data_IF_612099716762
#
_entry.id   IF_612099716762
#
_cell.length_a   1.000
_cell.length_b   1.000
_cell.length_c   1.000
_cell.angle_alpha   90.00
_cell.angle_beta   90.00
_cell.angle_gamma   90.00
#
_symmetry.space_group_name_H-M   'P 1'
#
loop_
_entity.id
_entity.type
_entity.pdbx_description
1 polymer ?
#
# COMPACT_ATOMS: atom_id res chain seq x y z
N UNK A 1 19.98 -17.27 -17.80
CA UNK A 1 19.11 -18.03 -18.30
C UNK A 1 17.60 -17.57 -18.72
N UNK A 2 17.17 -16.44 -19.77
CA UNK A 2 15.79 -16.10 -19.95
C UNK A 2 15.64 -15.98 -21.45
N UNK A 3 15.98 -16.51 -22.24
CA UNK A 3 15.26 -16.52 -23.42
C UNK A 3 14.68 -18.12 -24.05
N UNK A 4 13.53 -18.28 -23.30
CA UNK A 4 12.23 -18.97 -24.04
C UNK A 4 11.14 -18.11 -24.42
N UNK A 5 11.09 -17.97 -25.21
CA UNK A 5 9.44 -17.15 -25.65
C UNK A 5 8.78 -17.82 -25.26
N UNK A 6 7.86 -16.80 -24.70
CA UNK A 6 5.81 -17.44 -24.36
C UNK A 6 5.42 -18.03 -25.28
N UNK A 7 5.25 -19.70 -25.28
CA UNK A 7 4.37 -20.24 -26.09
C UNK A 7 3.02 -19.91 -26.03
N UNK A 8 2.49 -18.96 -26.84
CA UNK A 8 1.19 -18.35 -26.92
C UNK A 8 0.81 -19.41 -27.65
N UNK A 9 0.63 -20.09 -28.70
CA UNK A 9 -0.15 -20.76 -29.34
C UNK A 9 -0.58 -22.23 -29.00
N UNK A 10 0.08 -22.27 -27.82
CA UNK A 10 -0.52 -24.14 -27.43
C UNK A 10 -1.26 -23.47 -26.05
N UNK A 11 -2.23 -23.68 -25.77
CA UNK A 11 -2.87 -23.89 -23.96
C UNK A 11 -2.37 -24.79 -23.45
N UNK A 12 -1.94 -24.27 -22.57
CA UNK A 12 -1.90 -25.76 -21.52
C UNK A 12 -2.78 -25.90 -20.71
N UNK A 13 -2.83 -27.34 -20.53
CA UNK A 13 -3.61 -28.36 -19.75
C UNK A 13 -4.04 -28.35 -18.58
N UNK A 14 -2.51 -28.08 -17.94
CA UNK A 14 -2.99 -27.29 -16.63
C UNK A 14 -1.78 -26.39 -16.38
N UNK A 15 -2.32 -25.78 -15.21
CA UNK A 15 -0.87 -24.53 -14.41
C UNK A 15 -0.56 -25.01 -13.51
N UNK A 16 0.60 -24.74 -13.07
CA UNK A 16 1.15 -24.92 -11.61
C UNK A 16 0.70 -23.75 -10.69
N UNK A 17 0.74 -23.80 -9.18
CA UNK A 17 0.10 -23.16 -8.35
C UNK A 17 1.52 -22.28 -7.88
N UNK A 18 1.03 -20.90 -7.62
CA UNK A 18 2.53 -20.21 -6.82
C UNK A 18 1.87 -19.66 -5.87
N UNK A 19 2.14 -20.50 -4.76
CA UNK A 19 1.96 -19.90 -3.51
C UNK A 19 2.53 -19.04 -2.62
N UNK A 20 3.37 -18.57 -3.79
CA UNK A 20 4.60 -17.47 -2.77
C UNK A 20 3.83 -15.95 -3.57
N UNK A 21 3.25 -15.98 -4.40
CA UNK A 21 2.05 -15.15 -4.64
C UNK A 21 0.94 -14.47 -4.30
N UNK A 22 0.32 -16.17 -4.61
CA UNK A 22 -1.16 -16.38 -4.24
C UNK A 22 -1.85 -17.07 -2.94
N UNK A 23 -0.48 -17.00 -2.27
CA UNK A 23 -0.38 -18.23 -0.68
C UNK A 23 -1.55 -17.19 0.06
N UNK A 24 -2.03 -18.16 0.99
CA UNK A 24 -2.93 -17.54 2.10
C UNK A 24 -2.01 -16.55 3.25
N UNK A 25 -1.16 -16.87 3.29
CA UNK A 25 -0.35 -16.18 4.00
C UNK A 25 0.26 -14.70 3.59
N UNK A 26 0.24 -14.79 2.35
CA UNK A 26 1.21 -13.68 1.35
C UNK A 26 0.07 -12.82 1.32
N UNK A 27 -1.37 -13.14 0.91
CA UNK A 27 -2.66 -12.53 1.08
C UNK A 27 -2.82 -11.80 2.21
N UNK A 28 -3.24 -12.73 3.20
CA UNK A 28 -3.59 -12.34 4.82
C UNK A 28 -2.44 -11.04 4.77
N UNK A 29 -1.31 -11.22 4.86
CA UNK A 29 -0.60 -10.08 5.25
C UNK A 29 -0.56 -8.35 4.70
N UNK A 30 -0.98 -8.56 3.60
CA UNK A 30 -1.23 -7.43 2.72
C UNK A 30 -2.58 -6.97 2.92
N UNK A 31 -3.84 -7.92 3.42
CA UNK A 31 -5.02 -7.42 3.98
C UNK A 31 -4.78 -6.78 5.33
N UNK A 32 -4.76 -7.68 6.33
CA UNK A 32 -4.24 -7.30 7.61
C UNK A 32 -3.21 -5.62 7.83
N UNK A 33 -2.40 -5.81 6.69
CA UNK A 33 -1.41 -4.17 7.21
C UNK A 33 -2.57 -3.61 6.61
N UNK A 34 -3.47 -3.82 5.53
CA UNK A 34 -4.11 -2.55 4.47
C UNK A 34 -5.22 -2.20 5.85
N UNK A 35 -6.12 -3.24 6.34
CA UNK A 35 -7.02 -3.03 7.54
C UNK A 35 -6.75 -1.85 8.43
N UNK A 36 -5.70 -2.71 8.93
CA UNK A 36 -4.72 -2.18 10.32
C UNK A 36 -4.72 -0.74 9.76
N UNK A 37 -3.76 -0.74 9.06
CA UNK A 37 -3.59 0.67 8.41
C UNK A 37 -4.60 1.91 7.88
N UNK A 38 -5.69 1.39 7.42
CA UNK A 38 -7.01 2.35 7.54
C UNK A 38 -8.06 2.43 8.54
N UNK A 39 -7.64 1.47 9.45
CA UNK A 39 -8.13 1.81 10.85
C UNK A 39 -7.49 2.65 11.64
N UNK A 40 -6.08 2.82 11.36
CA UNK A 40 -5.42 3.80 12.72
C UNK A 40 -5.40 4.89 11.77
N UNK A 41 -5.11 5.11 10.35
CA UNK A 41 -5.62 6.24 9.28
C UNK A 41 -7.10 7.22 10.08
N UNK A 42 -8.13 6.33 10.20
CA UNK A 42 -9.50 6.84 10.52
C UNK A 42 -9.46 7.36 12.14
N UNK A 43 -8.73 6.71 12.88
CA UNK A 43 -8.55 7.14 14.40
C UNK A 43 -8.12 8.51 14.24
N UNK A 44 -7.04 8.54 13.73
CA UNK A 44 -5.80 9.86 14.01
C UNK A 44 -6.71 10.97 13.03
N UNK A 45 -7.49 10.90 11.78
CA UNK A 45 -8.42 11.65 11.30
C UNK A 45 -9.25 12.06 11.96
N UNK A 46 -10.07 11.14 13.14
CA UNK A 46 -11.34 11.50 13.70
C UNK A 46 -10.64 12.02 15.31
N UNK A 47 -9.59 11.92 15.68
CA UNK A 47 -8.89 12.30 16.75
C UNK A 47 -8.50 14.24 16.32
N UNK A 48 -8.25 14.14 15.38
CA UNK A 48 -7.69 15.22 14.47
C UNK A 48 -8.81 16.62 14.41
N UNK A 49 -10.45 15.68 14.40
CA UNK A 49 -11.17 16.52 13.69
C UNK A 49 -12.27 16.93 15.15
N UNK A 50 -11.88 16.46 16.65
CA UNK A 50 -12.27 16.32 17.77
C UNK A 50 -11.63 17.25 18.58
N UNK A 51 -10.44 17.97 17.71
CA UNK A 51 -9.34 18.86 18.30
C UNK A 51 -8.64 17.85 19.79
N UNK A 52 -8.77 16.65 19.97
CA UNK A 52 -8.31 15.65 20.76
C UNK A 52 -7.07 15.16 20.94
N UNK A 53 -6.13 15.27 21.58
CA UNK A 53 -4.93 14.64 22.08
C UNK A 53 -3.82 14.07 21.01
N UNK A 54 -2.93 14.58 21.11
CA UNK A 54 -1.99 13.41 19.63
C UNK A 54 -1.98 12.18 19.80
N UNK A 55 -2.67 11.59 18.87
CA UNK A 55 -1.73 9.66 19.32
C UNK A 55 -0.44 9.44 18.26
N UNK A 56 0.13 9.73 19.37
CA UNK A 56 1.63 9.18 18.56
C UNK A 56 2.02 7.77 18.30
N UNK A 57 1.23 6.93 19.34
CA UNK A 57 1.52 5.69 19.16
C UNK A 57 1.28 5.20 17.63
N UNK A 58 -0.28 5.35 17.68
CA UNK A 58 -1.10 5.18 16.30
C UNK A 58 -0.20 5.82 14.93
N UNK A 59 -0.07 6.91 14.95
CA UNK A 59 1.31 7.46 14.36
C UNK A 59 2.32 6.63 13.59
N UNK A 60 3.01 6.09 14.83
CA UNK A 60 4.19 5.87 14.47
C UNK A 60 3.66 4.45 13.64
N UNK A 61 3.02 3.57 14.25
CA UNK A 61 2.26 1.97 13.97
C UNK A 61 1.93 1.87 12.27
N UNK A 62 0.94 3.53 12.38
CA UNK A 62 0.93 3.44 10.91
C UNK A 62 1.68 3.31 9.93
N UNK A 63 2.82 4.41 10.72
CA UNK A 63 4.31 4.81 9.75
C UNK A 63 4.68 3.72 9.04
N UNK A 64 4.96 3.02 10.14
CA UNK A 64 5.77 1.34 9.77
C UNK A 64 5.04 0.55 8.91
N UNK A 65 3.49 0.70 9.60
CA UNK A 65 3.21 -0.80 8.31
C UNK A 65 2.98 -0.07 6.90
N UNK A 66 3.20 1.31 6.68
CA UNK A 66 3.07 1.66 5.37
C UNK A 66 4.03 1.64 4.84
N UNK A 67 5.21 2.11 5.27
CA UNK A 67 7.04 1.53 4.74
C UNK A 67 7.26 0.28 4.53
N UNK A 68 6.34 -0.37 5.20
CA UNK A 68 6.46 -1.90 5.32
C UNK A 68 5.38 -2.48 3.63
N UNK A 69 4.64 -1.75 3.76
CA UNK A 69 3.16 -2.21 2.56
C UNK A 69 4.20 -1.78 1.47
N UNK A 70 4.66 -0.65 1.47
CA UNK A 70 4.99 -0.32 0.13
C UNK A 70 6.62 -1.28 -0.40
N UNK A 71 7.26 -1.52 0.56
CA UNK A 71 8.17 -2.27 0.14
C UNK A 71 7.94 -3.78 -0.39
N UNK A 72 7.04 -4.30 0.38
CA UNK A 72 6.12 -5.85 -0.16
C UNK A 72 5.36 -5.65 -1.23
N UNK A 73 4.82 -4.31 -1.74
CA UNK A 73 3.97 -4.08 -2.59
C UNK A 73 4.90 -3.72 -4.07
N UNK A 74 6.07 -3.20 -4.13
CA UNK A 74 7.04 -2.54 -5.14
C UNK A 74 7.44 -4.49 -4.93
N UNK A 75 8.18 -5.35 -4.52
CA UNK A 75 8.73 -6.49 -4.35
C UNK A 75 7.68 -7.71 -5.41
N UNK A 76 6.29 -7.42 -4.57
CA UNK A 76 5.73 -8.41 -5.08
C UNK A 76 5.14 -8.01 -7.01
N UNK A 77 4.89 -6.59 -7.20
CA UNK A 77 4.38 -6.15 -8.60
C UNK A 77 6.52 -6.29 -9.91
N UNK A 78 7.04 -6.37 -9.33
CA UNK A 78 9.07 -6.42 -10.05
C UNK A 78 8.52 -7.88 -9.99
N UNK A 79 8.94 -9.04 -9.03
CA UNK A 79 8.37 -10.11 -9.55
C UNK A 79 7.36 -10.36 -10.46
N UNK A 80 6.37 -10.26 -9.91
CA UNK A 80 4.90 -10.30 -11.52
C UNK A 80 5.79 -9.73 -12.85
N UNK A 81 6.25 -8.64 -12.87
CA UNK A 81 6.97 -8.15 -14.12
C UNK A 81 7.73 -9.03 -14.66
N UNK A 82 9.25 -9.70 -13.88
CA UNK A 82 9.96 -10.35 -14.38
C UNK A 82 9.50 -11.70 -14.77
N UNK A 83 8.97 -12.22 -13.81
CA UNK A 83 8.02 -13.34 -14.38
C UNK A 83 6.73 -13.31 -15.74
N UNK A 84 7.05 -12.44 -16.19
CA UNK A 84 5.47 -12.33 -17.01
C UNK A 84 5.58 -13.11 -18.27
N UNK A 85 6.97 -13.80 -19.20
CA UNK A 85 6.90 -15.21 -19.80
C UNK A 85 6.63 -15.97 -19.44
N UNK A 86 5.93 -16.08 -17.87
CA UNK A 86 6.12 -17.43 -17.52
C UNK A 86 4.24 -17.95 -16.16
N UNK A 87 4.40 -16.67 -16.06
CA UNK A 87 3.22 -16.62 -14.68
C UNK A 87 2.01 -16.36 -15.75
N UNK A 88 1.29 -17.08 -15.30
CA UNK A 88 -0.19 -16.96 -15.86
C UNK A 88 -1.06 -15.28 -15.39
N UNK A 89 -2.22 -15.40 -16.22
CA UNK A 89 -3.06 -13.98 -16.05
C UNK A 89 -3.81 -14.06 -14.75
N UNK A 90 -3.63 -15.39 -14.16
CA UNK A 90 -4.58 -15.51 -12.71
C UNK A 90 -3.38 -14.94 -11.84
N UNK A 91 -2.30 -15.17 -11.18
CA UNK A 91 -1.29 -14.44 -10.66
C UNK A 91 -1.03 -13.22 -10.64
N UNK A 92 -1.00 -13.00 -11.93
CA UNK A 92 -0.49 -11.62 -11.92
C UNK A 92 -2.03 -10.63 -12.04
N UNK A 93 -3.23 -11.15 -12.03
CA UNK A 93 -4.00 -10.45 -11.52
C UNK A 93 -4.33 -10.64 -9.90
N UNK A 94 -4.25 -11.06 -9.33
CA UNK A 94 -3.98 -11.25 -7.82
C UNK A 94 -2.91 -10.22 -7.54
N UNK A 95 -1.53 -10.22 -7.95
CA UNK A 95 -0.39 -9.19 -8.02
C UNK A 95 -1.00 -7.55 -8.36
N UNK A 96 -1.62 -7.60 -9.33
CA UNK A 96 -2.54 -5.91 -9.32
C UNK A 96 -3.38 -5.71 -8.01
N UNK A 97 -4.41 -6.47 -7.44
CA UNK A 97 -4.99 -6.70 -6.72
C UNK A 97 -4.05 -6.74 -5.45
N UNK A 98 -3.00 -6.56 -5.06
CA UNK A 98 -2.33 -6.29 -4.02
C UNK A 98 -1.46 -5.26 -4.06
N UNK A 99 -1.12 -4.92 -5.15
CA UNK A 99 -0.82 -3.55 -5.43
C UNK A 99 -1.64 -2.54 -5.18
N UNK A 100 -3.25 -2.53 -5.65
CA UNK A 100 -4.33 -1.57 -5.27
C UNK A 100 -4.63 -1.73 -3.63
N UNK A 101 -4.24 -2.61 -2.76
CA UNK A 101 -4.62 -2.39 -1.67
C UNK A 101 -3.25 -1.73 -0.86
N UNK A 102 -1.70 -2.27 -1.63
CA UNK A 102 -0.53 -1.08 -0.77
C UNK A 102 -0.84 -0.19 -1.33
N UNK A 103 -1.19 0.64 -2.26
CA UNK A 103 -1.52 2.12 -2.87
C UNK A 103 -2.35 2.28 -2.00
N UNK A 104 -3.80 2.20 -1.99
CA UNK A 104 -4.66 2.34 -0.97
C UNK A 104 -4.01 2.91 0.38
N UNK A 105 -3.24 1.90 1.39
CA UNK A 105 -2.53 2.07 2.85
C UNK A 105 -1.42 3.24 2.59
N UNK A 106 -1.29 2.91 1.37
CA UNK A 106 0.17 4.31 1.00
C UNK A 106 -0.26 5.45 1.09
N UNK A 107 -1.57 6.16 0.11
CA UNK A 107 -2.53 7.40 0.47
C UNK A 107 -3.25 7.47 1.63
N UNK A 108 -3.59 6.33 2.58
CA UNK A 108 -4.73 6.61 3.34
C UNK A 108 -3.37 7.24 4.74
N UNK A 109 -2.21 6.89 4.78
CA UNK A 109 -1.31 7.11 5.34
C UNK A 109 -0.96 8.71 5.25
N UNK A 110 -1.08 9.06 3.75
CA UNK A 110 -0.75 9.93 3.42
C UNK A 110 -1.50 11.48 3.75
N UNK A 111 -2.96 11.21 4.05
CA UNK A 111 -4.21 11.83 4.36
C UNK A 111 -4.40 11.66 5.90
N UNK A 112 -3.76 11.12 6.78
CA UNK A 112 -3.69 11.31 7.83
C UNK A 112 -2.18 11.83 8.81
N UNK A 113 -1.51 11.36 7.93
CA UNK A 113 0.26 11.79 8.54
C UNK A 113 0.71 13.51 7.85
N UNK A 114 -0.03 13.72 7.01
CA UNK A 114 0.18 15.26 6.15
C UNK A 114 0.92 16.25 6.77
N UNK A 115 0.81 16.51 8.14
CA UNK A 115 1.38 17.32 9.13
C UNK A 115 2.69 16.75 9.37
N UNK A 116 2.76 15.52 9.60
CA UNK A 116 4.58 14.76 10.01
C UNK A 116 5.16 15.22 8.71
N UNK A 117 4.68 14.51 7.62
CA UNK A 117 5.74 14.81 6.18
C UNK A 117 5.97 16.13 5.92
N UNK A 118 5.48 17.19 6.32
CA UNK A 118 5.69 18.27 6.12
C UNK A 118 6.65 19.60 7.37
N UNK A 119 6.96 18.89 8.29
CA UNK A 119 8.17 18.69 8.57
C UNK A 119 9.46 18.41 8.31
N UNK A 120 9.65 16.75 7.61
CA UNK A 120 10.65 16.08 6.99
C UNK A 120 10.77 15.87 5.96
N UNK A 121 11.22 16.76 5.08
CA UNK A 121 11.04 17.55 3.39
C UNK A 121 12.23 15.58 2.92
N UNK A 122 13.29 15.28 3.59
CA UNK A 122 13.59 14.14 3.05
C UNK A 122 12.89 13.13 2.74
N UNK A 123 12.86 12.80 4.13
CA UNK A 123 11.49 11.62 4.49
C UNK A 123 10.46 11.49 3.21
N UNK A 124 9.82 12.54 3.25
CA UNK A 124 8.53 12.91 2.41
C UNK A 124 9.02 12.71 0.93
N UNK A 125 10.04 12.97 0.90
CA UNK A 125 10.46 12.81 -1.00
C UNK A 125 10.74 11.69 -1.24
N UNK A 126 11.66 10.81 -0.11
CA UNK A 126 11.82 9.57 0.08
C UNK A 126 10.39 8.80 -0.82
N UNK A 127 9.67 9.10 0.58
CA UNK A 127 8.23 7.90 0.53
C UNK A 127 7.19 8.01 -0.85
N UNK A 128 7.09 9.84 -1.40
CA UNK A 128 6.94 9.99 -2.40
C UNK A 128 7.48 9.38 -3.65
N UNK A 129 8.60 9.12 -3.55
CA UNK A 129 9.34 8.45 -4.86
C UNK A 129 9.07 6.92 -4.73
N UNK A 130 9.14 6.37 -3.65
CA UNK A 130 8.46 4.76 -3.57
C UNK A 130 7.16 4.70 -3.86
N UNK A 131 6.31 5.55 -3.76
CA UNK A 131 5.23 5.64 -3.69
C UNK A 131 4.84 6.12 -5.30
N UNK A 132 5.02 6.81 -6.29
CA UNK A 132 5.28 6.98 -7.74
C UNK A 132 5.77 5.76 -8.13
N UNK A 133 7.04 4.88 -7.82
CA UNK A 133 7.44 3.71 -8.22
C UNK A 133 6.09 2.65 -8.21
N UNK A 134 6.13 2.29 -6.97
CA UNK A 134 4.77 1.61 -6.82
C UNK A 134 3.32 2.03 -7.87
N UNK A 135 2.86 3.17 -8.03
CA UNK A 135 1.54 3.57 -8.31
C UNK A 135 2.14 3.24 -9.99
N UNK A 136 3.35 3.47 -10.33
CA UNK A 136 4.30 3.23 -12.08
C UNK A 136 4.07 1.86 -12.07
N UNK A 137 4.43 0.83 -11.45
CA UNK A 137 4.18 -0.42 -11.93
C UNK A 137 2.73 -1.23 -11.10
N UNK A 138 2.23 -0.29 -10.80
CA UNK A 138 0.51 -0.76 -11.28
C UNK A 138 -0.10 -0.35 -11.70
N UNK A 139 -0.02 0.95 -12.46
CA UNK A 139 -0.31 0.64 -13.72
C UNK A 139 0.21 0.08 -14.33
N UNK A 140 1.12 0.12 -15.16
CA UNK A 140 2.00 -1.19 -15.92
C UNK A 140 1.27 -2.37 -15.64
N UNK A 141 0.84 -2.72 -14.42
CA UNK A 141 0.30 -4.10 -14.47
C UNK A 141 -1.09 -4.16 -14.78
N UNK A 142 -1.84 -2.94 -14.80
CA UNK A 142 -3.29 -2.57 -15.10
C UNK A 142 -3.30 -2.43 -16.35
N UNK A 143 -2.32 -2.32 -16.89
CA UNK A 143 -2.34 -2.02 -18.42
C UNK A 143 -2.56 -3.87 -19.01
N UNK A 144 -1.19 -4.75 -18.65
CA UNK A 144 -1.64 -5.95 -18.89
C UNK A 144 -3.07 -6.36 -18.31
N UNK A 145 -3.33 -6.39 -17.23
CA UNK A 145 -4.85 -7.00 -17.47
C UNK A 145 -5.95 -6.31 -17.78
N UNK A 146 -5.51 -4.89 -17.99
CA UNK A 146 -6.55 -4.62 -19.25
C UNK A 146 -6.49 -5.20 -20.42
N UNK A 147 -6.25 -5.15 -21.05
CA UNK A 147 -5.38 -5.79 -22.55
C UNK A 147 -6.11 -7.68 -22.11
N UNK A 148 -5.25 -8.30 -21.04
CA UNK A 148 -6.42 -9.77 -21.14
C UNK A 148 -7.50 -9.74 -20.94
N UNK A 149 -8.03 -8.57 -20.24
CA UNK A 149 -10.19 -8.55 -20.68
C UNK A 149 -10.53 -8.09 -21.82
N UNK A 150 -9.85 -7.23 -22.66
CA UNK A 150 -10.22 -6.57 -23.97
C UNK A 150 -10.10 -7.98 -24.74
N UNK A 151 -9.44 -8.82 -24.56
CA UNK A 151 -8.31 -9.82 -26.10
C UNK A 151 -9.46 -10.97 -25.41
N UNK A 152 -9.86 -11.38 -24.36
CA UNK A 152 -10.39 -12.47 -23.41
C UNK A 152 -9.71 -13.92 -23.60
N UNK A 153 -9.24 -13.39 -22.77
CA UNK A 153 -6.93 -13.72 -23.07
C UNK A 153 -7.56 -15.83 -21.60
N UNK A 154 -7.07 -16.88 -22.41
CA UNK A 154 -7.66 -17.52 -21.29
C UNK A 154 -6.74 -17.39 -20.00
N UNK A 155 -7.51 -17.87 -19.11
CA UNK A 155 -6.56 -17.95 -17.50
C UNK A 155 -5.07 -18.29 -17.42
N UNK A 156 -5.26 -19.58 -18.45
CA UNK A 156 -4.07 -20.26 -17.82
C UNK A 156 -2.76 -20.00 -18.94
N UNK A 157 -3.33 -18.99 -19.92
CA UNK A 157 -1.95 -18.61 -20.99
C UNK A 157 -1.44 -17.63 -19.98
N UNK A 158 0.04 -17.64 -20.20
CA UNK A 158 0.71 -16.02 -19.68
C UNK A 158 0.55 -14.44 -19.99
N UNK A 159 0.77 -14.02 -18.95
CA UNK A 159 0.36 -12.79 -19.09
C UNK A 159 0.85 -11.86 -20.34
N UNK A 160 2.21 -12.20 -20.68
CA UNK A 160 2.86 -12.13 -22.01
C UNK A 160 2.51 -12.18 -23.45
N UNK A 161 1.79 -13.17 -23.43
CA UNK A 161 0.57 -13.79 -24.64
C UNK A 161 -0.63 -12.55 -25.01
N UNK A 162 -0.82 -11.62 -23.83
CA UNK A 162 -1.50 -10.46 -24.08
C UNK A 162 -1.58 -9.70 -26.04
N UNK A 163 -0.19 -9.56 -25.98
CA UNK A 163 -0.01 -9.06 -27.26
C UNK A 163 0.17 -9.61 -28.30
N UNK A 164 0.39 -11.41 -28.40
CA UNK A 164 0.60 -12.10 -29.17
C UNK A 164 -0.74 -12.34 -30.12
N UNK A 165 -2.13 -12.83 -29.07
CA UNK A 165 -3.01 -13.33 -29.42
C UNK A 165 -3.92 -12.35 -29.89
N UNK A 166 -4.89 -13.12 -30.61
CA UNK A 166 -6.07 -12.40 -31.80
C UNK A 166 -7.15 -12.38 -30.64
N UNK A 167 -7.79 -11.11 -30.18
CA UNK A 167 -8.87 -10.95 -29.81
C UNK A 167 -10.13 -12.50 -30.13
N UNK A 168 -10.50 -12.80 -28.92
CA UNK A 168 -11.55 -14.03 -29.36
C UNK A 168 -12.86 -13.51 -28.77
N UNK A 169 -13.32 -12.66 -29.30
CA UNK A 169 -14.77 -11.94 -29.24
C UNK A 169 -15.34 -11.15 -27.70
N UNK A 170 -16.48 -10.98 -27.70
CA UNK A 170 -16.59 -10.31 -26.29
C UNK A 170 -17.79 -11.06 -25.98
N UNK A 171 -17.83 -11.23 -24.39
CA UNK A 171 -18.64 -11.75 -23.62
C UNK A 171 -19.70 -10.78 -22.82
N UNK A 172 -20.74 -11.16 -22.62
CA UNK A 172 -21.77 -9.67 -22.61
C UNK A 172 -21.70 -8.71 -21.41
N UNK A 173 -20.02 -9.69 -20.39
CA UNK A 173 -20.06 -8.84 -19.12
C UNK A 173 -18.46 -8.24 -19.44
N UNK A 174 -18.19 -8.42 -21.05
CA UNK A 174 -16.58 -7.73 -20.90
C UNK A 174 -16.33 -6.47 -20.83
N UNK A 175 -17.87 -5.48 -21.57
CA UNK A 175 -17.56 -4.03 -21.20
C UNK A 175 -17.39 -3.66 -19.89
N UNK A 176 -18.48 -3.93 -18.82
CA UNK A 176 -18.26 -3.77 -17.59
C UNK A 176 -16.95 -3.59 -16.42
N UNK A 177 -16.74 -5.15 -17.26
CA UNK A 177 -15.08 -5.52 -16.65
C UNK A 177 -13.96 -4.29 -17.26
N UNK A 178 -13.64 -4.17 -18.44
CA UNK A 178 -13.30 -3.06 -18.98
C UNK A 178 -13.52 -1.60 -18.27
N UNK A 179 -14.53 -1.14 -18.62
CA UNK A 179 -15.36 -0.07 -17.54
C UNK A 179 -14.46 -0.25 -16.40
N UNK A 180 -14.62 -1.06 -15.76
CA UNK A 180 -14.33 -0.92 -14.20
C UNK A 180 -12.72 -1.61 -13.75
N UNK A 181 -11.96 -1.64 -15.28
CA UNK A 181 -10.82 -1.88 -14.98
C UNK A 181 -10.42 -0.44 -15.13
N UNK A 182 -10.41 0.38 -16.01
CA UNK A 182 -10.02 1.41 -16.71
C UNK A 182 -10.59 2.48 -15.68
N UNK A 183 -11.58 2.24 -14.78
CA UNK A 183 -11.85 3.30 -13.71
C UNK A 183 -10.91 3.21 -12.78
N UNK A 184 -10.65 1.94 -12.06
CA UNK A 184 -9.66 1.60 -11.47
C UNK A 184 -8.13 2.07 -11.25
N UNK A 185 -7.69 1.81 -12.94
CA UNK A 185 -6.74 2.84 -13.23
C UNK A 185 -6.29 4.65 -13.25
N UNK A 186 -7.45 4.93 -13.98
CA UNK A 186 -7.52 5.74 -13.69
C UNK A 186 -7.72 6.90 -11.83
N UNK A 187 -8.49 5.77 -11.65
CA UNK A 187 -8.95 6.32 -10.06
C UNK A 187 -7.32 6.36 -8.98
N UNK A 188 -6.63 5.65 -9.67
CA UNK A 188 -5.60 5.18 -8.58
C UNK A 188 -4.52 6.79 -9.45
N UNK A 189 -4.11 7.49 -10.53
CA UNK A 189 -3.80 8.29 -10.92
C UNK A 189 -4.43 9.02 -10.27
N UNK A 190 -5.91 9.72 -10.23
CA UNK A 190 -6.26 10.90 -9.87
C UNK A 190 -5.87 10.78 -8.47
N UNK A 191 -6.78 9.79 -7.71
CA UNK A 191 -6.29 10.13 -6.16
C UNK A 191 -4.87 10.12 -5.67
N UNK A 192 -3.84 9.74 -6.19
CA UNK A 192 -2.33 9.78 -6.20
C UNK A 192 -2.04 11.54 -6.77
N UNK A 193 -2.23 12.13 -7.51
CA UNK A 193 -2.33 13.70 -7.90
C UNK A 193 -3.02 14.23 -7.43
N UNK A 194 -4.13 14.17 -6.62
CA UNK A 194 -4.95 14.91 -5.44
C UNK A 194 -3.72 14.72 -4.21
N UNK A 195 -3.86 13.70 -3.50
CA UNK A 195 -3.04 13.14 -2.39
C UNK A 195 -1.32 14.23 -2.57
N UNK A 196 -0.74 14.06 -3.92
CA UNK A 196 0.27 14.71 -4.16
C UNK A 196 0.55 16.35 -3.93
N UNK A 197 -1.32 17.08 -4.63
CA UNK A 197 -1.05 18.31 -4.62
C UNK A 197 -1.89 18.72 -3.23
N UNK A 198 -2.58 17.90 -2.32
CA UNK A 198 -3.39 18.03 -1.09
C UNK A 198 -1.61 18.55 -0.20
N UNK A 199 -0.98 17.19 0.09
CA UNK A 199 0.24 17.33 0.68
C UNK A 199 1.33 18.86 0.67
N UNK A 200 1.28 19.26 -0.44
CA UNK A 200 1.92 20.96 -1.54
C UNK A 200 1.09 22.53 -1.08
N UNK A 201 -0.31 21.93 -1.23
CA UNK A 201 -1.32 23.30 -1.30
C UNK A 201 -1.14 23.58 0.20
N UNK A 202 -1.36 25.09 0.70
CA UNK A 202 -1.12 25.03 1.95
C UNK A 202 -2.18 26.46 2.40
N UNK A 203 -3.13 26.34 1.43
CA UNK A 203 -4.32 27.92 1.26
C UNK A 203 -5.57 27.47 2.42
N UNK A 204 -5.91 26.43 3.19
CA UNK A 204 -7.10 26.50 4.03
C UNK A 204 -7.28 25.13 4.93
N UNK A 205 -7.02 25.35 6.38
CA UNK A 205 -7.51 24.67 7.47
C UNK A 205 -8.85 23.71 7.23
N UNK A 206 -9.72 24.26 6.81
CA UNK A 206 -11.39 23.81 7.31
C UNK A 206 -11.43 22.99 5.59
N UNK A 207 -10.79 23.14 4.69
CA UNK A 207 -11.14 22.31 3.66
C UNK A 207 -10.07 21.13 3.43
N UNK A 208 -9.22 21.21 4.24
CA UNK A 208 -8.52 20.20 4.75
C UNK A 208 -8.81 18.67 5.40
N UNK A 209 -9.70 19.26 6.00
CA UNK A 209 -10.61 18.48 7.16
C UNK A 209 -11.57 17.66 6.47
N UNK A 210 -12.21 18.16 5.40
CA UNK A 210 -13.44 17.54 4.31
C UNK A 210 -12.81 16.76 3.57
N UNK A 211 -11.62 17.11 2.68
CA UNK A 211 -10.71 16.07 1.46
C UNK A 211 -10.28 14.90 2.48
N UNK A 212 -9.85 14.86 4.35
CA UNK A 212 -9.78 14.06 4.68
C UNK A 212 -10.20 12.91 4.83
N UNK A 213 -11.69 13.42 5.41
CA UNK A 213 -13.21 12.00 5.31
C UNK A 213 -13.15 11.57 4.16
N UNK A 214 -13.57 12.51 3.43
CA UNK A 214 -13.87 12.06 1.55
C UNK A 214 -12.76 10.94 1.03
N UNK A 215 -11.49 11.54 1.21
CA UNK A 215 -10.62 10.60 0.79
C UNK A 215 -10.57 9.24 1.33
N UNK A 216 -10.42 9.29 2.81
CA UNK A 216 -10.23 7.85 3.77
C UNK A 216 -12.09 7.35 3.18
N UNK A 217 -12.82 8.34 3.18
CA UNK A 217 -13.95 7.17 2.78
C UNK A 217 -13.79 6.17 1.69
N UNK A 218 -13.37 6.73 0.31
CA UNK A 218 -12.71 6.43 -0.62
C UNK A 218 -11.59 5.37 -0.92
N UNK A 219 -11.02 5.27 0.03
CA UNK A 219 -9.86 4.98 0.25
C UNK A 219 -10.44 3.36 1.11
N UNK A 220 -11.07 3.76 1.83
CA UNK A 220 -11.33 2.13 2.51
C UNK A 220 -12.69 1.24 1.62
N UNK A 221 -13.20 2.18 0.61
CA UNK A 221 -14.04 1.46 -0.59
C UNK A 221 -13.11 0.95 -1.32
N UNK A 222 -12.30 1.45 -1.60
CA UNK A 222 -11.00 1.08 -2.65
C UNK A 222 -10.44 -0.49 -1.95
N UNK A 223 -10.01 -0.42 -0.70
CA UNK A 223 -9.59 -1.53 -0.09
C UNK A 223 -10.35 -2.48 0.49
N UNK A 224 -11.38 -2.10 0.64
CA UNK A 224 -12.55 -3.87 0.60
C UNK A 224 -12.75 -3.77 -0.44
N UNK A 225 -13.06 -3.15 -1.76
CA UNK A 225 -13.69 -3.85 -3.08
C UNK A 225 -12.09 -4.58 -3.59
N UNK A 226 -11.01 -4.00 -2.94
CA UNK A 226 -9.84 -5.06 -3.61
C UNK A 226 -9.85 -6.44 -2.81
N UNK A 227 -10.11 -6.15 -1.77
CA UNK A 227 -9.95 -7.46 -0.60
C UNK A 227 -11.45 -8.36 -1.05
N UNK A 228 -12.31 -7.71 -0.90
CA UNK A 228 -13.39 -8.95 -1.59
C UNK A 228 -12.91 -10.05 -2.89
N UNK A 229 -12.67 -8.93 -3.71
CA UNK A 229 -12.05 -9.55 -5.12
C UNK A 229 -10.48 -10.60 -5.05
N UNK A 230 -9.94 -10.20 -4.21
CA UNK A 230 -8.81 -11.03 -3.63
C UNK A 230 -9.01 -12.60 -2.92
N UNK A 231 -10.30 -12.27 -1.95
CA UNK A 231 -11.12 -13.84 -1.41
C UNK A 231 -11.10 -14.23 -2.15
N UNK A 232 -12.86 -13.81 -3.22
CA UNK A 232 -13.22 -14.58 -4.65
C UNK A 232 -12.79 -14.92 -5.30
N UNK A 233 -11.93 -14.79 -5.46
CA UNK A 233 -11.04 -14.94 -7.15
C UNK A 233 -9.60 -16.02 -6.75
N UNK A 234 -9.13 -15.67 -5.29
CA UNK A 234 -8.13 -16.57 -4.67
C UNK A 234 -8.37 -18.13 -4.28
N UNK A 235 -7.86 -18.63 -4.77
CA UNK A 235 -7.53 -20.28 -4.67
C UNK A 235 -7.29 -20.62 -3.01
N UNK A 236 -6.54 -19.76 -2.33
CA UNK A 236 -6.22 -19.79 -0.61
C UNK A 236 -7.86 -19.72 0.10
N UNK A 237 -8.78 -18.75 -0.78
CA UNK A 237 -9.90 -18.23 0.23
C UNK A 237 -11.05 -18.51 -0.37
N UNK A 238 -11.01 -18.72 -2.24
CA UNK A 238 -12.31 -18.87 -2.91
C UNK A 238 -12.00 -20.21 -3.42
N UNK A 239 -12.57 -19.75 -4.59
CA UNK A 239 -13.32 -20.90 -5.92
C UNK A 239 -12.32 -20.45 -6.90
N UNK A 240 -11.24 -20.81 -7.64
CA UNK A 240 -10.85 -20.29 -8.38
C UNK A 240 -11.51 -20.65 -10.28
N UNK A 241 -11.59 -19.96 -10.94
CA UNK A 241 -12.00 -20.25 -12.26
C UNK A 241 -11.55 -22.06 -12.63
N UNK A 242 -13.18 -22.77 -12.29
CA UNK A 242 -12.61 -24.08 -13.33
C UNK A 242 -11.34 -24.75 -14.33
N UNK A 243 -11.60 -23.38 -15.30
CA UNK A 243 -10.92 -23.22 -16.40
C UNK A 243 -9.26 -23.54 -15.98
N UNK A 244 -8.83 -23.25 -15.15
CA UNK A 244 -7.59 -23.02 -14.72
C UNK A 244 -6.88 -24.20 -14.39
N UNK A 245 -7.12 -25.46 -14.16
CA UNK A 245 -6.82 -26.53 -13.78
C UNK A 245 -5.61 -26.48 -13.12
N UNK A 246 -5.50 -26.41 -11.76
CA UNK A 246 -4.31 -25.82 -11.08
C UNK A 246 -3.72 -27.11 -10.43
N UNK A 247 -2.41 -27.45 -11.16
CA UNK A 247 -1.37 -28.35 -10.28
C UNK A 247 -0.42 -28.24 -9.41
N UNK A 248 0.01 -29.23 -8.75
CA UNK A 248 0.90 -29.12 -7.10
C UNK A 248 0.17 -28.53 -5.92
N UNK A 249 1.11 -28.46 -5.12
CA UNK A 249 0.85 -27.95 -3.49
C UNK A 249 -0.09 -26.88 -4.25
N UNK A 250 -1.40 -26.84 -3.01
CA UNK A 250 -2.37 -26.19 -3.14
C UNK A 250 -2.26 -24.70 -2.49
N UNK A 251 -2.48 -23.45 -3.10
CA UNK A 251 -2.22 -22.26 -2.49
C UNK A 251 -2.95 -22.33 -1.01
N UNK A 252 -3.47 -23.38 -0.44
CA UNK A 252 -4.01 -22.98 0.74
C UNK A 252 -3.19 -23.83 2.07
N UNK A 253 -2.19 -24.63 1.37
CA UNK A 253 -0.79 -25.15 1.95
C UNK A 253 0.34 -24.30 2.59
N UNK A 254 0.44 -24.04 3.35
CA UNK A 254 1.11 -23.34 4.48
C UNK A 254 2.48 -23.64 4.24
N UNK A 255 3.49 -22.70 3.64
CA UNK A 255 5.10 -22.68 3.26
C UNK A 255 5.57 -21.46 4.26
N UNK A 256 7.14 -22.05 4.67
CA UNK A 256 7.87 -20.64 4.76
C UNK A 256 8.02 -19.60 4.14
N UNK A 257 7.40 -19.79 2.56
CA UNK A 257 7.65 -18.36 2.24
C UNK A 257 6.29 -17.82 2.41
N UNK A 258 4.77 -18.04 2.82
CA UNK A 258 3.82 -17.61 3.02
C UNK A 258 3.96 -16.80 4.44
N UNK A 259 5.08 -17.46 5.29
CA UNK A 259 4.50 -17.28 6.81
C UNK A 259 5.62 -16.14 6.97
N UNK A 260 6.74 -15.63 6.25
CA UNK A 260 7.53 -14.44 6.41
C UNK A 260 6.83 -13.53 6.09
N UNK A 261 5.72 -13.04 5.35
CA UNK A 261 5.03 -11.72 5.02
C UNK A 261 4.34 -11.58 6.54
N UNK A 262 3.66 -12.48 6.97
CA UNK A 262 3.00 -12.53 8.09
C UNK A 262 4.02 -12.28 9.50
N UNK A 263 5.05 -13.18 9.29
CA UNK A 263 6.24 -12.50 10.44
C UNK A 263 6.76 -11.13 10.57
N UNK A 264 7.03 -10.53 10.03
CA UNK A 264 7.02 -8.97 9.29
C UNK A 264 6.46 -8.12 9.77
N UNK A 265 4.82 -8.48 10.09
CA UNK A 265 3.77 -7.81 10.53
C UNK A 265 4.31 -7.82 12.03
N UNK A 266 5.29 -8.46 13.04
CA UNK A 266 5.58 -7.78 14.24
C UNK A 266 6.40 -6.82 14.22
N UNK A 267 7.27 -6.84 13.25
CA UNK A 267 8.19 -5.74 13.22
C UNK A 267 7.58 -3.91 13.30
N UNK A 268 6.32 -3.45 12.83
CA UNK A 268 5.31 -2.76 13.38
C UNK A 268 5.27 -2.50 15.21
N UNK A 269 4.80 -3.83 15.58
CA UNK A 269 4.51 -4.10 17.07
C UNK A 269 5.48 -4.16 18.06
N UNK A 270 6.87 -4.29 17.50
CA UNK A 270 7.67 -3.85 17.84
C UNK A 270 8.29 -2.52 17.91
N UNK A 271 8.59 -1.93 16.82
CA UNK A 271 8.85 -0.32 17.05
C UNK A 271 7.51 0.17 18.08
N UNK A 272 6.35 0.01 17.98
CA UNK A 272 5.36 0.47 18.82
C UNK A 272 6.04 0.12 20.59
N UNK A 273 5.92 -0.95 20.52
CA UNK A 273 6.65 -1.42 22.14
C UNK A 273 7.93 -0.52 22.42
N UNK A 274 8.26 -0.14 21.70
CA UNK A 274 9.70 0.70 22.32
C UNK A 274 9.48 1.87 22.37
N UNK A 275 8.46 2.23 21.60
CA UNK A 275 7.73 4.01 21.62
C UNK A 275 7.13 4.22 23.26
N UNK A 276 6.17 2.73 23.46
CA UNK A 276 5.89 3.25 24.88
C UNK A 276 6.30 2.78 25.60
N UNK A 277 7.48 1.92 25.90
CA UNK A 277 8.32 1.81 26.91
C UNK A 277 9.14 3.18 27.40
N UNK A 278 9.15 4.41 26.14
CA UNK A 278 9.53 5.43 26.09
C UNK A 278 11.47 5.12 25.71
N UNK A 279 11.54 4.13 25.40
CA UNK A 279 13.02 4.30 24.61
C UNK A 279 13.65 4.97 23.63
N UNK A 280 12.43 5.40 22.85
CA UNK A 280 12.20 6.05 21.38
C UNK A 280 11.61 7.44 22.09
N UNK A 281 11.75 8.45 21.99
CA UNK A 281 10.94 9.88 22.07
C UNK A 281 10.39 10.24 20.92
N UNK A 282 9.26 10.55 20.69
CA UNK A 282 8.80 11.26 19.59
C UNK A 282 8.38 12.54 19.37
N UNK A 283 8.80 12.99 18.43
CA UNK A 283 8.52 14.68 18.57
C UNK A 283 7.36 15.24 18.20
N UNK A 284 6.85 16.06 18.96
CA UNK A 284 5.39 16.65 19.29
C UNK A 284 4.85 16.79 17.92
N UNK A 285 3.47 17.10 18.06
CA UNK A 285 2.61 16.95 16.59
C UNK A 285 1.89 18.60 16.80
N UNK A 286 1.60 19.03 15.57
CA UNK A 286 1.11 20.12 15.97
C UNK A 286 0.06 20.35 16.19
N UNK A 287 -0.35 19.71 16.43
CA UNK A 287 -2.21 19.75 17.19
C UNK A 287 -1.85 20.05 18.79
N UNK A 288 -0.48 19.24 19.48
CA UNK A 288 0.02 19.48 20.72
C UNK A 288 0.05 21.04 20.96
N UNK A 289 0.23 21.90 20.04
CA UNK A 289 1.14 22.98 20.13
C UNK A 289 -0.17 23.90 20.23
N UNK A 290 -1.23 23.62 19.67
CA UNK A 290 -2.50 24.14 19.72
C UNK A 290 -3.45 23.93 21.01
N UNK A 291 -2.98 23.08 21.48
CA UNK A 291 -3.65 22.97 23.18
C UNK A 291 -2.50 23.68 24.38
N UNK A 292 -2.68 24.82 24.53
CA UNK A 292 -2.33 25.25 25.81
C UNK A 292 -2.27 23.99 27.54
N UNK A 293 -0.92 23.76 27.48
CA UNK A 293 -0.87 23.17 28.70
C UNK A 293 -1.89 23.70 29.76
N UNK A 294 -2.79 22.98 30.37
CA UNK A 294 -3.60 23.51 31.76
C UNK A 294 -2.80 23.66 32.78
N UNK A 295 -1.72 22.89 33.15
CA UNK A 295 -0.67 22.89 34.17
C UNK A 295 0.78 23.70 33.49
N UNK A 296 1.14 25.55 33.97
CA UNK A 296 2.77 25.56 33.77
C UNK A 296 3.59 25.03 34.67
N UNK A 297 4.04 23.93 34.64
CA UNK A 297 5.07 23.57 35.08
C UNK A 297 6.57 24.42 35.21
N UNK A 298 6.60 25.49 35.38
CA UNK A 298 7.61 26.18 36.39
C UNK A 298 8.40 25.19 36.48
N UNK A 299 9.68 24.63 36.02
CA UNK A 299 10.76 24.16 36.00
C UNK A 299 10.86 23.39 35.32
N UNK A 300 11.16 23.47 33.58
CA UNK A 300 12.21 22.94 32.38
C UNK A 300 13.48 23.39 32.21
N UNK A 301 14.60 23.30 33.53
CA UNK A 301 15.88 23.85 33.34
C UNK A 301 16.15 23.23 31.84
N UNK A 302 16.83 24.09 31.06
CA UNK A 302 17.73 24.12 30.11
C UNK A 302 18.86 23.71 30.11
N UNK A 303 19.06 22.46 29.54
CA UNK A 303 20.26 21.37 29.17
C UNK A 303 20.89 22.08 28.28
N UNK A 304 21.70 22.86 27.98
CA UNK A 304 22.62 22.91 26.74
C UNK A 304 23.49 21.98 26.05
N UNK A 305 23.42 21.72 25.13
CA UNK A 305 24.11 20.35 24.59
C UNK A 305 25.71 20.47 24.57
N UNK A 306 26.24 19.39 25.33
CA UNK A 306 27.64 19.38 25.61
C UNK A 306 28.64 19.55 24.65
N UNK A 307 28.38 19.56 23.45
CA UNK A 307 29.48 19.91 22.18
C UNK A 307 29.19 20.97 21.31
N UNK A 308 28.35 22.19 22.31
CA UNK A 308 29.29 23.38 21.60
C UNK A 308 30.12 23.93 22.95
N UNK A 309 31.34 23.96 22.97
CA UNK A 309 32.17 24.51 23.99
C UNK A 309 31.63 25.93 24.40
N UNK A 310 32.11 26.11 25.63
CA UNK A 310 32.73 27.08 26.36
C UNK A 310 33.12 28.06 25.91
N UNK A 311 32.98 29.77 24.74
CA UNK A 311 34.04 30.59 24.70
C UNK A 311 33.69 31.74 25.60
N UNK A 312 34.01 32.29 26.19
CA UNK A 312 34.25 33.55 26.61
C UNK A 312 32.91 34.69 26.89
N UNK A 313 32.82 34.57 28.40
CA UNK A 313 33.02 36.13 29.14
C UNK A 313 33.68 36.76 28.97
N UNK A 314 33.61 37.59 28.49
CA UNK A 314 34.16 39.10 28.19
C UNK A 314 33.40 40.18 27.52
N UNK A 315 33.26 41.14 28.25
CA UNK A 315 32.62 42.54 27.89
C UNK A 315 31.28 43.13 28.11
N UNK A 316 31.94 43.59 29.71
CA UNK A 316 30.58 44.84 30.33
C UNK A 316 31.92 45.99 30.38
N UNK A 317 31.73 46.88 29.77
CA UNK A 317 31.88 48.04 30.19
C UNK A 317 31.86 49.06 28.94
#
# INVERSE_FOLDING_TARGET
>A
MFDVPANCSVIPDSVQTDAGVAGAGTLLSFIITSFISLFLSAIIILLGLRKSTSAPVCRKLLQSFSDQQIVTGIGIQSIGLAKMQYMVSYHFFIIWLLSLLSTATNLATLLALVNDFKRDWVLRWLRQFFMLVNLFLGILSGIFILQSVVKNLEPRLPIACVWEVESRGHSSNTALSIAGTIAVIAAQVIVFILATWYLHNRANPAWLKSVQVVGLFALLAMGVGATVRVITESQAFGNPPKALNLQGPSEKSWSYGQLLPLLLLIMPIISTIEVIRGETRMPPSRVDDDTAPLFANTDMEFQPNPLIGSSNSLFRK
#
